data_IF_235642616323
#
_entry.id   IF_235642616323
#
_cell.length_a   1.000
_cell.length_b   1.000
_cell.length_c   1.000
_cell.angle_alpha   90.00
_cell.angle_beta   90.00
_cell.angle_gamma   90.00
#
_symmetry.space_group_name_H-M   'P 1'
#
loop_
_entity.id
_entity.type
_entity.pdbx_description
1 polymer ?
#
# COMPACT_ATOMS: atom_id res chain seq x y z
N UNK A 1 7.97 -8.09 2.53
CA UNK A 1 7.31 -7.31 3.24
C UNK A 1 6.34 -6.77 2.84
N UNK A 2 5.52 -6.62 3.74
CA UNK A 2 3.94 -6.34 3.91
C UNK A 2 3.99 -4.45 4.35
N UNK A 3 3.16 -3.90 3.29
CA UNK A 3 2.89 -1.98 3.57
C UNK A 3 1.79 -1.91 3.50
N UNK A 4 1.35 -1.20 4.54
CA UNK A 4 -0.09 -0.45 4.74
C UNK A 4 0.08 1.01 4.39
N UNK A 5 -0.59 1.52 2.91
CA UNK A 5 -0.72 2.73 2.31
C UNK A 5 -1.79 2.78 2.44
N UNK A 6 -2.01 4.34 1.55
CA UNK A 6 -3.21 4.63 1.22
C UNK A 6 -3.09 5.52 0.08
N UNK A 7 -3.79 6.25 -0.70
CA UNK A 7 -3.56 7.23 -2.25
C UNK A 7 -3.47 8.54 -1.56
N UNK A 8 -4.39 9.20 -0.52
CA UNK A 8 -4.14 10.71 0.15
C UNK A 8 -3.29 11.16 0.61
N UNK A 9 -2.57 10.19 1.53
CA UNK A 9 -1.26 10.39 2.27
C UNK A 9 -0.44 10.81 2.31
N UNK A 10 0.18 12.18 2.23
CA UNK A 10 1.19 13.19 1.90
C UNK A 10 2.60 12.51 2.45
N UNK A 11 2.61 11.56 3.57
CA UNK A 11 3.88 10.26 3.82
C UNK A 11 4.05 9.43 2.76
N UNK A 12 2.70 8.54 2.38
CA UNK A 12 2.73 7.85 1.43
C UNK A 12 3.02 8.39 0.13
N UNK A 13 2.47 9.48 -0.12
CA UNK A 13 2.94 10.04 -1.84
C UNK A 13 4.72 10.63 -1.69
N UNK A 14 4.92 11.33 -0.41
CA UNK A 14 6.02 10.71 -0.24
C UNK A 14 7.43 10.09 -0.26
N UNK A 15 7.03 8.54 0.04
CA UNK A 15 7.56 7.51 0.11
C UNK A 15 7.47 6.73 -0.94
N UNK A 16 6.55 6.61 -1.54
CA UNK A 16 6.07 5.60 -2.83
C UNK A 16 7.03 6.00 -3.55
N UNK A 17 7.53 7.13 -4.67
CA UNK A 17 8.48 6.55 -5.56
C UNK A 17 9.89 5.77 -5.07
N UNK A 18 10.60 5.90 -3.75
CA UNK A 18 11.42 5.24 -3.18
C UNK A 18 11.14 3.58 -2.81
N UNK A 19 10.03 3.66 -2.61
CA UNK A 19 9.54 2.20 -1.84
C UNK A 19 9.12 1.28 -3.80
N UNK A 20 8.94 1.63 -4.79
CA UNK A 20 8.66 1.52 -5.58
C UNK A 20 10.15 1.32 -6.57
N UNK A 21 10.80 1.59 -6.29
CA UNK A 21 12.12 1.11 -7.12
C UNK A 21 12.91 0.51 -5.85
N UNK A 22 12.68 0.51 -4.77
CA UNK A 22 13.14 -0.47 -4.08
C UNK A 22 12.73 -1.78 -4.11
N UNK A 23 11.42 -1.82 -4.07
CA UNK A 23 11.01 -3.12 -4.66
C UNK A 23 11.18 -3.70 -5.84
N UNK A 24 11.27 -2.76 -6.61
CA UNK A 24 12.19 -3.54 -8.47
C UNK A 24 14.00 -3.54 -7.98
N UNK A 25 14.33 -3.35 -7.18
CA UNK A 25 15.43 -3.80 -6.89
C UNK A 25 15.66 -5.11 -5.86
N UNK A 26 14.46 -4.79 -5.02
CA UNK A 26 14.84 -6.38 -4.05
C UNK A 26 14.18 -7.85 -4.71
N UNK A 27 13.33 -7.96 -5.41
CA UNK A 27 12.98 -8.47 -5.91
C UNK A 27 13.44 -9.79 -6.80
N UNK A 28 14.85 -9.17 -7.27
CA UNK A 28 15.58 -10.66 -8.60
C UNK A 28 16.38 -11.07 -7.01
N UNK A 29 16.35 -10.22 -5.87
CA UNK A 29 16.86 -10.95 -4.47
C UNK A 29 16.13 -11.94 -3.78
N UNK A 30 15.05 -12.23 -4.14
CA UNK A 30 13.92 -13.18 -3.48
C UNK A 30 12.74 -12.31 -2.33
N UNK A 31 13.41 -10.90 -2.41
CA UNK A 31 12.54 -10.01 -1.27
C UNK A 31 11.53 -9.11 -2.49
N UNK A 32 9.90 -10.11 -1.93
CA UNK A 32 8.64 -8.78 -2.57
C UNK A 32 8.10 -8.03 -1.46
N UNK A 33 7.49 -7.28 -2.05
CA UNK A 33 6.23 -6.60 -1.56
C UNK A 33 4.95 -6.30 -1.90
N UNK A 34 4.28 -6.51 -0.83
CA UNK A 34 2.32 -6.63 -0.98
C UNK A 34 2.23 -5.24 -0.40
N UNK A 35 1.03 -4.57 -1.01
CA UNK A 35 0.65 -2.98 -0.44
C UNK A 35 -0.70 -3.43 -0.26
N UNK A 36 -0.79 -2.83 0.60
CA UNK A 36 -2.54 -3.11 1.46
C UNK A 36 -3.29 -1.92 1.50
N UNK A 37 -4.45 -1.42 1.21
CA UNK A 37 -5.15 -0.19 1.83
C UNK A 37 -6.11 -0.67 2.54
N UNK A 38 -6.16 -0.35 3.65
CA UNK A 38 -7.30 -0.35 4.63
C UNK A 38 -7.93 0.84 5.11
N UNK A 39 -8.01 1.71 4.44
CA UNK A 39 -8.86 2.91 4.66
C UNK A 39 -10.13 2.93 3.52
N UNK A 40 -10.77 3.55 4.69
CA UNK A 40 -12.85 3.64 4.40
C UNK A 40 -12.41 4.66 3.36
N UNK A 41 -13.13 4.29 1.84
CA UNK A 41 -13.15 5.30 0.58
C UNK A 41 -14.81 5.54 0.75
N UNK A 42 -15.45 5.48 2.00
CA UNK A 42 -16.67 6.38 2.56
C UNK A 42 -16.23 7.99 2.37
N UNK A 43 -15.30 7.59 3.74
CA UNK A 43 -14.52 8.46 4.24
C UNK A 43 -13.57 9.44 3.57
N UNK A 44 -12.82 8.76 2.50
CA UNK A 44 -11.71 9.17 1.68
C UNK A 44 -12.30 8.53 0.63
N UNK A 45 -12.76 9.28 -0.44
CA UNK A 45 -13.27 8.82 -2.03
C UNK A 45 -11.91 8.46 -2.50
N UNK A 46 -10.56 8.81 -2.74
CA UNK A 46 -9.12 9.04 -2.89
C UNK A 46 -8.68 7.61 -3.27
N UNK A 47 -8.98 6.67 -1.93
CA UNK A 47 -9.05 5.45 -0.91
C UNK A 47 -9.75 4.82 -2.07
N UNK A 48 -10.84 4.56 -2.77
CA UNK A 48 -11.53 4.10 -3.34
C UNK A 48 -10.80 2.91 -4.27
N UNK A 49 -11.56 1.65 -4.30
CA UNK A 49 -10.32 0.74 -5.22
C UNK A 49 -9.94 1.08 -6.80
N UNK A 50 -11.26 1.79 -7.23
CA UNK A 50 -11.06 2.16 -8.55
C UNK A 50 -9.77 2.74 -9.02
N UNK A 51 -9.96 4.00 -7.67
CA UNK A 51 -8.74 4.59 -7.59
C UNK A 51 -7.51 3.95 -7.49
N UNK A 52 -7.06 3.05 -7.07
CA UNK A 52 -6.30 1.92 -6.47
C UNK A 52 -5.63 1.23 -7.38
N UNK A 53 -6.53 1.29 -8.56
CA UNK A 53 -6.33 0.19 -9.92
C UNK A 53 -5.60 1.21 -10.69
N UNK A 54 -6.10 2.23 -10.96
CA UNK A 54 -5.27 3.29 -11.72
C UNK A 54 -4.14 3.73 -11.49
N UNK A 55 -4.04 3.75 -9.95
CA UNK A 55 -2.84 4.57 -9.58
C UNK A 55 -1.86 3.28 -9.67
N UNK A 56 -1.69 2.01 -9.33
CA UNK A 56 -1.44 1.14 -9.24
C UNK A 56 -0.48 0.21 -10.49
N UNK A 57 -1.53 0.57 -11.84
CA UNK A 57 -0.98 -0.10 -12.92
C UNK A 57 0.23 -1.02 -13.29
N UNK A 58 1.20 0.21 -13.19
CA UNK A 58 2.94 0.28 -13.27
C UNK A 58 3.30 -0.66 -12.31
N UNK A 59 3.05 -0.87 -10.78
CA UNK A 59 3.47 -1.05 -9.48
C UNK A 59 4.52 -2.55 -10.30
N UNK A 60 5.21 -2.90 -9.37
CA UNK A 60 6.03 -3.98 -9.55
C UNK A 60 5.88 -4.93 -8.25
N UNK A 61 4.54 -4.73 -7.39
CA UNK A 61 4.37 -5.58 -6.51
C UNK A 61 2.51 -5.40 -6.38
N UNK A 62 1.79 -6.53 -5.88
CA UNK A 62 -0.02 -6.09 -5.54
C UNK A 62 -0.45 -4.89 -4.73
N UNK A 63 -1.10 -3.94 -5.54
CA UNK A 63 -1.62 -3.27 -4.56
C UNK A 63 -3.32 -3.51 -3.87
N UNK A 64 -3.40 -4.33 -2.94
CA UNK A 64 -4.83 -4.72 -1.81
C UNK A 64 -5.70 -4.13 -1.58
N UNK A 65 -6.80 -3.88 -1.28
CA UNK A 65 -7.74 -3.44 -0.37
C UNK A 65 -8.21 -4.12 0.53
N UNK A 66 -8.51 -4.10 2.06
CA UNK A 66 -8.96 -4.98 2.68
C UNK A 66 -10.04 -3.62 3.35
N UNK A 67 -11.43 -4.06 2.62
CA UNK A 67 -12.48 -3.62 3.15
C UNK A 67 -12.72 -3.56 4.34
N UNK A 68 -12.89 -4.31 4.42
CA UNK A 68 -13.07 -4.96 6.29
C UNK A 68 -12.29 -4.08 7.53
N UNK A 69 -10.84 -3.82 7.18
CA UNK A 69 -9.77 -3.44 7.91
C UNK A 69 -9.37 -4.75 8.88
N UNK A 70 -10.10 -5.96 8.30
CA UNK A 70 -9.39 -7.41 9.21
C UNK A 70 -7.76 -7.40 9.29
N UNK A 71 -7.43 -7.33 7.80
CA UNK A 71 -5.75 -7.15 7.53
C UNK A 71 -5.08 -6.41 8.86
N UNK A 72 -5.36 -5.28 8.20
CA UNK A 72 -4.81 -4.04 9.17
C UNK A 72 -5.02 -4.13 10.74
N UNK A 73 -6.27 -4.40 11.34
CA UNK A 73 -6.37 -5.13 12.73
C UNK A 73 -5.48 -6.39 12.95
N UNK A 74 -5.02 -7.81 12.48
CA UNK A 74 -4.30 -8.49 12.77
C UNK A 74 -2.82 -8.39 12.25
N UNK A 75 -2.33 -7.17 11.99
CA UNK A 75 -1.42 -6.95 11.71
C UNK A 75 -0.77 -5.47 12.96
N UNK A 76 -1.72 -5.21 13.24
CA UNK A 76 -1.50 -4.30 14.40
C UNK A 76 -1.25 -2.96 13.96
N UNK A 77 -1.77 -2.56 12.54
CA UNK A 77 -1.32 -1.59 12.00
C UNK A 77 -1.72 -0.24 11.50
N UNK A 78 -1.21 0.83 12.43
CA UNK A 78 -1.73 2.10 13.32
C UNK A 78 -1.52 3.14 12.35
N UNK A 79 -0.95 3.47 11.20
CA UNK A 79 -0.86 4.51 10.36
C UNK A 79 -0.70 4.37 8.71
N UNK A 80 -0.36 4.90 8.18
CA UNK A 80 -0.14 4.77 6.80
C UNK A 80 1.09 5.91 6.35
N UNK A 81 2.62 6.05 5.99
CA UNK A 81 2.98 4.32 5.54
C UNK A 81 3.53 4.03 7.03
N UNK A 82 2.49 2.32 6.86
CA UNK A 82 3.23 1.52 8.18
C UNK A 82 4.26 0.30 7.70
N UNK A 83 5.37 -0.18 7.94
CA UNK A 83 6.01 -1.65 7.12
C UNK A 83 6.03 -2.65 8.17
N UNK A 84 6.16 -3.85 7.50
CA UNK A 84 6.31 -5.11 8.08
C UNK A 84 7.24 -5.86 7.38
N UNK A 85 8.18 -6.26 7.88
CA UNK A 85 9.41 -6.94 7.04
C UNK A 85 9.94 -8.48 7.96
#
# INVERSE_FOLDING_TARGET
>A
MVAFICNHCPYVQAVLPRLLRDARALAPLGVHVIAINPNDAEAYPEDRYARMVEIARDWPFPYLHDETQQVARAYDAVCTPDFFG
#
